data_IF_497034669936
#
_entry.id   IF_497034669936
#
_cell.length_a   1.000
_cell.length_b   1.000
_cell.length_c   1.000
_cell.angle_alpha   90.00
_cell.angle_beta   90.00
_cell.angle_gamma   90.00
#
_symmetry.space_group_name_H-M   'P 1'
#
loop_
_entity.id
_entity.type
_entity.pdbx_description
1 polymer ?
#
# COMPACT_ATOMS: atom_id res chain seq x y z
N UNK A 1 63.38 -53.49 -3.77
CA UNK A 1 62.29 -52.55 -2.97
C UNK A 1 61.80 -51.68 -3.85
N UNK A 2 60.78 -52.17 -4.74
CA UNK A 2 59.80 -51.25 -5.69
C UNK A 2 58.80 -50.32 -5.00
N UNK A 3 58.57 -49.32 -4.30
CA UNK A 3 57.67 -48.62 -4.02
C UNK A 3 56.42 -48.48 -4.93
N UNK A 4 55.69 -49.12 -4.31
CA UNK A 4 53.97 -49.39 -5.08
C UNK A 4 53.52 -47.89 -4.29
N UNK A 5 53.44 -46.57 -5.21
CA UNK A 5 53.10 -45.53 -5.05
C UNK A 5 51.66 -45.35 -5.91
N UNK A 6 50.87 -46.37 -5.28
CA UNK A 6 49.66 -45.66 -5.54
C UNK A 6 48.88 -45.17 -6.49
N UNK A 7 48.61 -46.04 -7.20
CA UNK A 7 47.62 -46.03 -8.53
C UNK A 7 46.33 -45.17 -8.57
N UNK A 8 45.84 -44.98 -6.76
CA UNK A 8 44.43 -44.77 -6.49
C UNK A 8 44.93 -43.16 -5.86
N UNK A 9 45.68 -43.27 -5.89
CA UNK A 9 46.68 -41.41 -5.71
C UNK A 9 45.40 -40.47 -6.63
N UNK A 10 46.07 -40.86 -8.39
CA UNK A 10 45.64 -39.93 -9.28
C UNK A 10 44.15 -39.69 -9.67
N UNK A 11 43.05 -40.98 -9.17
CA UNK A 11 41.66 -40.90 -9.54
C UNK A 11 41.25 -40.37 -8.12
N UNK A 12 41.67 -40.43 -6.81
CA UNK A 12 41.15 -39.66 -5.75
C UNK A 12 41.44 -38.22 -6.08
N UNK A 13 42.18 -38.02 -6.54
CA UNK A 13 42.72 -36.71 -6.48
C UNK A 13 42.05 -35.67 -8.19
N UNK A 14 41.53 -36.82 -8.83
CA UNK A 14 40.51 -35.83 -9.80
C UNK A 14 39.38 -35.70 -9.43
N UNK A 15 39.04 -37.06 -8.37
CA UNK A 15 37.42 -36.65 -8.45
C UNK A 15 37.44 -35.60 -7.51
N UNK A 16 38.13 -35.48 -6.47
CA UNK A 16 37.76 -34.18 -5.67
C UNK A 16 38.41 -32.83 -6.39
N UNK A 17 39.25 -32.73 -7.21
CA UNK A 17 39.10 -31.57 -8.26
C UNK A 17 37.81 -31.09 -8.92
N UNK A 18 37.24 -32.20 -9.64
CA UNK A 18 35.92 -31.79 -10.37
C UNK A 18 35.00 -31.97 -9.51
N UNK A 19 34.83 -32.69 -8.84
CA UNK A 19 33.61 -32.72 -7.44
C UNK A 19 33.85 -31.23 -6.86
N UNK A 20 34.64 -30.73 -6.10
CA UNK A 20 34.75 -29.44 -5.59
C UNK A 20 34.96 -28.27 -6.27
N UNK A 21 34.96 -28.27 -7.88
CA UNK A 21 34.79 -27.27 -8.29
C UNK A 21 33.40 -26.75 -8.69
N UNK A 22 32.86 -28.26 -9.01
CA UNK A 22 31.04 -27.96 -9.47
C UNK A 22 30.32 -28.17 -8.08
N UNK A 23 30.65 -28.25 -6.93
CA UNK A 23 30.08 -28.29 -5.62
C UNK A 23 30.12 -26.97 -5.29
N UNK A 24 31.71 -26.62 -5.08
CA UNK A 24 31.58 -25.16 -4.67
C UNK A 24 30.73 -23.77 -5.83
N UNK A 25 31.34 -23.99 -6.89
CA UNK A 25 29.95 -22.84 -8.12
C UNK A 25 28.67 -23.19 -7.54
N UNK A 26 27.96 -24.56 -7.48
CA UNK A 26 26.47 -24.69 -7.63
C UNK A 26 26.01 -23.92 -5.93
N UNK A 27 27.08 -24.38 -4.75
CA UNK A 27 27.10 -23.44 -3.71
C UNK A 27 27.24 -22.00 -3.74
N UNK A 28 28.10 -21.20 -4.57
CA UNK A 28 28.14 -20.10 -4.75
C UNK A 28 27.02 -19.71 -5.61
N UNK A 29 26.23 -20.46 -6.26
CA UNK A 29 25.28 -19.46 -7.33
C UNK A 29 23.65 -19.81 -6.20
N UNK A 30 23.79 -21.04 -5.09
CA UNK A 30 22.54 -20.60 -4.48
C UNK A 30 22.92 -20.20 -3.07
N UNK A 31 23.96 -19.03 -2.62
CA UNK A 31 24.21 -18.28 -2.14
C UNK A 31 23.71 -16.47 -2.56
N UNK A 32 24.28 -16.48 -3.76
CA UNK A 32 23.65 -15.80 -4.69
C UNK A 32 22.24 -15.51 -5.05
N UNK A 33 21.61 -16.29 -5.55
CA UNK A 33 20.35 -16.37 -5.88
C UNK A 33 19.66 -16.10 -3.94
N UNK A 34 20.11 -16.79 -2.32
CA UNK A 34 19.93 -16.91 -1.64
C UNK A 34 19.93 -14.66 -1.38
N UNK A 35 21.09 -14.44 -1.33
CA UNK A 35 21.20 -12.73 -1.59
C UNK A 35 20.26 -11.97 -2.39
N UNK A 36 20.03 -12.54 -3.73
CA UNK A 36 19.11 -11.82 -4.51
C UNK A 36 17.64 -11.86 -4.27
N UNK A 37 17.34 -13.35 -3.75
CA UNK A 37 16.02 -13.32 -2.73
C UNK A 37 16.02 -12.17 -1.76
N UNK A 38 17.15 -12.19 -0.51
CA UNK A 38 17.27 -11.09 0.37
C UNK A 38 17.11 -9.53 -0.13
N UNK A 39 17.97 -9.35 -0.98
CA UNK A 39 17.62 -7.65 -1.39
C UNK A 39 16.76 -7.81 -2.54
N UNK A 40 15.86 -8.63 -2.59
CA UNK A 40 14.58 -8.07 -3.91
C UNK A 40 13.43 -7.98 -2.46
N UNK A 41 13.54 -8.67 -1.51
CA UNK A 41 12.68 -8.47 -0.34
C UNK A 41 12.86 -7.55 0.57
N UNK A 42 14.07 -6.61 0.53
CA UNK A 42 14.39 -5.39 1.34
C UNK A 42 14.06 -4.61 0.26
N UNK A 43 14.11 -4.29 -1.14
CA UNK A 43 13.65 -3.56 -1.89
C UNK A 43 12.24 -3.47 -1.90
N UNK A 44 11.39 -4.24 -2.04
CA UNK A 44 10.04 -4.84 -1.89
C UNK A 44 9.55 -4.13 -0.43
N UNK A 45 9.99 -4.19 0.68
CA UNK A 45 9.85 -3.82 1.90
C UNK A 45 9.86 -2.11 2.10
N UNK A 46 11.29 -1.30 1.07
CA UNK A 46 11.82 -0.35 0.97
C UNK A 46 10.40 0.51 0.37
N UNK A 47 9.41 -0.46 -0.88
CA UNK A 47 8.91 0.05 -1.54
C UNK A 47 7.57 0.49 -1.38
N UNK A 48 7.06 -0.58 -0.48
CA UNK A 48 5.81 -0.89 -0.04
C UNK A 48 6.01 0.24 1.57
N UNK A 49 6.97 0.53 2.10
CA UNK A 49 6.66 1.34 3.00
C UNK A 49 6.85 2.90 2.56
N UNK A 50 7.54 3.01 1.41
CA UNK A 50 7.39 4.81 0.89
C UNK A 50 6.02 4.96 0.02
N UNK A 51 5.43 3.49 -0.64
CA UNK A 51 4.37 3.90 -1.32
C UNK A 51 2.96 4.29 -0.38
N UNK A 52 3.35 3.61 1.02
CA UNK A 52 2.14 3.18 2.52
C UNK A 52 2.41 4.40 2.78
N UNK A 53 3.44 5.16 3.36
CA UNK A 53 3.46 6.44 3.60
C UNK A 53 2.73 7.47 2.79
N UNK A 54 2.95 7.75 1.58
CA UNK A 54 1.97 8.39 1.03
C UNK A 54 0.87 8.31 0.75
N UNK A 55 0.28 7.12 0.93
CA UNK A 55 -0.87 7.10 0.81
C UNK A 55 -1.62 7.40 2.13
N UNK A 56 -1.14 7.00 2.88
CA UNK A 56 -1.78 7.38 4.83
C UNK A 56 -1.81 8.72 4.61
N UNK A 57 -0.81 9.78 4.31
CA UNK A 57 -0.56 10.89 4.67
C UNK A 57 -1.98 11.68 3.61
N UNK A 58 -1.90 10.88 2.43
CA UNK A 58 -3.17 11.72 1.37
C UNK A 58 -4.53 10.84 1.55
N UNK A 59 -4.79 9.71 2.08
CA UNK A 59 -5.93 9.54 2.88
C UNK A 59 -6.43 10.17 3.90
N UNK A 60 -5.48 10.04 5.19
CA UNK A 60 -5.67 11.18 6.24
C UNK A 60 -6.08 12.53 6.06
N UNK A 61 -5.44 13.23 5.08
CA UNK A 61 -5.91 14.36 4.75
C UNK A 61 -6.90 14.59 4.38
N UNK A 62 -7.71 13.85 3.25
CA UNK A 62 -8.90 13.62 2.66
C UNK A 62 -10.01 12.79 3.56
N UNK A 63 -9.76 12.45 4.08
CA UNK A 63 -10.43 11.79 5.88
C UNK A 63 -10.90 13.16 6.76
N UNK A 64 -9.81 14.21 6.54
CA UNK A 64 -10.13 15.23 7.87
C UNK A 64 -11.06 15.97 7.03
N UNK A 65 -11.05 16.56 5.62
CA UNK A 65 -12.02 17.51 4.88
C UNK A 65 -13.43 16.54 4.88
N UNK A 66 -13.20 15.62 4.34
CA UNK A 66 -14.51 14.84 4.51
C UNK A 66 -15.06 15.11 5.53
N UNK A 67 -14.62 14.50 7.33
CA UNK A 67 -15.30 14.59 8.40
C UNK A 67 -15.00 16.02 8.79
N UNK A 68 -14.67 17.39 8.47
CA UNK A 68 -15.01 18.93 9.12
C UNK A 68 -16.02 19.11 7.73
N UNK A 69 -16.15 18.52 6.75
CA UNK A 69 -17.32 18.39 5.99
C UNK A 69 -19.10 17.95 6.17
N UNK A 70 -18.52 16.73 7.09
CA UNK A 70 -19.77 15.97 7.44
C UNK A 70 -20.57 16.69 8.77
N UNK A 71 -19.65 17.54 9.77
CA UNK A 71 -20.60 18.05 10.95
C UNK A 71 -20.62 19.66 10.38
N UNK A 72 -21.03 20.10 8.92
CA UNK A 72 -21.06 20.83 8.95
C UNK A 72 -21.40 21.46 7.33
N UNK A 73 -22.28 20.46 6.29
CA UNK A 73 -21.98 20.84 5.13
C UNK A 73 -23.05 21.88 4.83
N UNK A 74 -23.80 22.40 5.48
CA UNK A 74 -24.16 24.03 5.38
C UNK A 74 -23.55 25.18 6.49
N UNK A 75 -22.63 26.04 5.73
CA UNK A 75 -22.76 27.23 7.02
C UNK A 75 -23.28 28.05 6.46
N UNK A 76 -23.48 28.92 7.57
CA UNK A 76 -24.12 30.57 7.76
C UNK A 76 -25.23 30.59 6.23
N UNK A 77 -25.80 29.60 5.92
CA UNK A 77 -27.09 29.27 4.94
C UNK A 77 -26.49 29.07 3.73
N UNK A 78 -25.37 28.82 3.37
CA UNK A 78 -24.76 28.19 2.24
C UNK A 78 -24.11 26.97 2.08
N UNK A 79 -24.27 26.34 1.33
CA UNK A 79 -23.61 24.75 1.06
C UNK A 79 -22.55 24.90 0.92
N UNK A 80 -21.29 24.26 1.91
CA UNK A 80 -19.49 24.07 1.48
C UNK A 80 -19.66 23.47 0.75
N UNK A 81 -18.53 24.28 -0.48
CA UNK A 81 -17.80 23.33 -1.70
C UNK A 81 -17.56 21.96 -0.93
N UNK A 82 -17.74 20.85 -1.87
CA UNK A 82 -17.90 19.78 -1.23
C UNK A 82 -16.42 19.19 -1.74
N UNK A 83 -15.78 18.75 -0.74
CA UNK A 83 -14.23 17.98 -0.42
C UNK A 83 -13.87 17.27 -1.93
N UNK A 84 -12.82 17.76 -2.53
CA UNK A 84 -12.61 17.42 -3.99
C UNK A 84 -11.58 16.32 -3.47
N UNK A 85 -11.68 15.12 -4.95
CA UNK A 85 -10.93 13.73 -5.05
C UNK A 85 -9.81 13.43 -4.77
N UNK A 86 -9.18 13.09 -3.89
CA UNK A 86 -7.11 13.15 -3.61
C UNK A 86 -7.07 12.37 -5.06
N UNK A 87 -6.20 13.14 -5.83
CA UNK A 87 -5.78 12.25 -6.95
C UNK A 87 -4.46 11.56 -6.79
N UNK A 88 -5.37 10.76 -6.41
CA UNK A 88 -4.19 9.66 -6.36
C UNK A 88 -2.90 8.89 -6.89
N UNK A 89 -2.90 9.69 -8.51
CA UNK A 89 -2.06 9.59 -9.65
C UNK A 89 -0.18 10.47 -9.05
N UNK A 90 -0.52 10.85 -8.78
CA UNK A 90 0.43 12.14 -8.20
C UNK A 90 1.23 11.17 -7.25
N UNK A 91 0.54 9.84 -6.35
CA UNK A 91 1.45 8.99 -5.81
C UNK A 91 2.50 8.29 -6.10
N UNK A 92 3.76 8.50 -6.05
CA UNK A 92 4.74 7.67 -6.79
C UNK A 92 5.35 6.63 -5.67
N UNK A 93 5.47 5.63 -6.59
CA UNK A 93 5.83 3.87 -6.67
C UNK A 93 5.27 3.34 -7.10
N UNK A 94 5.48 2.07 -6.91
CA UNK A 94 5.00 1.03 -7.43
C UNK A 94 3.56 0.18 -6.72
N UNK A 95 2.71 0.24 -7.45
CA UNK A 95 1.48 -0.16 -7.23
C UNK A 95 1.36 -1.65 -6.72
N UNK A 96 2.21 -2.44 -7.64
CA UNK A 96 1.64 -4.05 -7.39
C UNK A 96 2.42 -4.17 -6.35
N UNK A 97 3.25 -3.34 -5.59
CA UNK A 97 3.44 -4.13 -4.32
C UNK A 97 2.38 -4.00 -3.10
N UNK A 98 1.25 -3.33 -3.29
CA UNK A 98 -0.20 -3.15 -2.59
C UNK A 98 -1.18 -4.16 -3.43
N UNK A 99 -2.02 -5.10 -2.62
CA UNK A 99 -3.13 -6.04 -2.71
C UNK A 99 -3.98 -5.69 -3.47
N UNK A 100 -4.34 -6.33 -4.98
CA UNK A 100 -5.38 -5.61 -5.86
C UNK A 100 -6.52 -5.72 -4.87
N UNK A 101 -7.15 -6.00 -3.97
CA UNK A 101 -8.30 -5.52 -2.84
C UNK A 101 -8.14 -3.98 -2.71
N UNK A 102 -6.92 -4.24 -2.27
CA UNK A 102 -6.30 -2.53 -1.20
C UNK A 102 -6.01 -1.49 -2.53
N UNK A 103 -6.05 -1.82 -3.53
CA UNK A 103 -6.04 -0.55 -4.71
C UNK A 103 -7.08 -0.33 -5.26
N UNK A 104 -7.96 -1.42 -5.46
CA UNK A 104 -9.43 -1.44 -5.77
C UNK A 104 -10.37 -0.28 -4.80
N UNK A 105 -9.89 -0.56 -3.40
CA UNK A 105 -10.41 0.18 -2.44
C UNK A 105 -10.13 1.43 -2.93
N UNK A 106 -8.97 1.96 -2.53
CA UNK A 106 -8.72 3.44 -2.61
C UNK A 106 -9.12 3.94 -4.05
N UNK A 107 -9.05 3.35 -5.56
CA UNK A 107 -9.30 3.81 -6.95
C UNK A 107 -11.22 3.93 -6.33
N UNK A 108 -11.72 2.95 -5.64
CA UNK A 108 -13.10 2.96 -5.62
C UNK A 108 -13.92 4.41 -4.43
N UNK A 109 -12.71 4.99 -4.08
CA UNK A 109 -13.59 6.12 -2.81
C UNK A 109 -13.50 7.15 -4.39
N UNK A 110 -12.44 7.68 -5.07
CA UNK A 110 -13.30 8.09 -6.12
C UNK A 110 -14.28 8.13 -6.86
N UNK A 111 -14.97 6.97 -7.34
CA UNK A 111 -15.85 6.64 -7.31
C UNK A 111 -17.25 6.80 -6.67
N UNK A 112 -17.21 6.44 -5.30
CA UNK A 112 -17.73 6.71 -4.05
C UNK A 112 -17.99 8.14 -4.42
N UNK A 113 -17.42 8.85 -4.61
CA UNK A 113 -17.33 10.51 -3.95
C UNK A 113 -18.51 11.06 -5.38
N UNK A 114 -18.06 10.36 -6.40
CA UNK A 114 -19.26 11.00 -7.45
C UNK A 114 -20.80 10.38 -7.17
N UNK A 115 -20.61 9.05 -7.09
CA UNK A 115 -21.88 8.69 -6.60
C UNK A 115 -22.86 9.39 -6.06
N UNK A 116 -22.10 9.95 -4.46
CA UNK A 116 -22.72 10.43 -3.71
C UNK A 116 -23.13 12.13 -3.93
N UNK A 117 -21.91 12.52 -4.32
CA UNK A 117 -22.37 13.66 -5.06
C UNK A 117 -23.81 13.63 -6.36
N UNK A 118 -23.80 12.76 -7.13
CA UNK A 118 -25.19 12.86 -7.89
C UNK A 118 -26.29 12.57 -6.83
N UNK A 119 -26.33 11.69 -5.72
CA UNK A 119 -27.41 11.27 -4.73
C UNK A 119 -27.71 12.76 -3.95
N UNK A 120 -26.23 13.55 -3.37
CA UNK A 120 -27.12 15.01 -3.14
C UNK A 120 -27.50 15.78 -3.88
N UNK A 121 -27.36 15.93 -5.07
CA UNK A 121 -27.73 16.82 -6.37
C UNK A 121 -29.54 16.42 -6.29
N UNK A 122 -30.08 15.23 -6.14
CA UNK A 122 -31.00 14.71 -6.21
C UNK A 122 -31.87 15.04 -4.97
N UNK A 123 -31.52 14.69 -3.86
CA UNK A 123 -32.13 14.86 -2.43
C UNK A 123 -32.11 16.73 -2.27
N UNK A 124 -31.08 17.33 -2.92
CA UNK A 124 -31.30 18.80 -2.80
C UNK A 124 -32.44 19.49 -3.66
N UNK A 125 -32.27 19.10 -4.78
CA UNK A 125 -33.58 19.27 -5.83
C UNK A 125 -35.41 18.46 -5.36
N UNK A 126 -35.08 17.63 -4.43
CA UNK A 126 -36.91 17.26 -4.41
C UNK A 126 -36.74 17.44 -3.05
N UNK A 127 -35.96 16.67 -2.22
CA UNK A 127 -36.58 16.99 -0.48
C UNK A 127 -35.99 18.58 0.18
N UNK A 128 -35.51 19.27 -0.17
CA UNK A 128 -34.59 20.66 0.54
C UNK A 128 -33.76 20.75 1.27
N UNK A 129 -33.48 21.88 1.84
CA UNK A 129 -31.62 21.59 2.35
C UNK A 129 -31.57 21.29 3.46
N UNK A 130 -33.12 20.84 4.44
CA UNK A 130 -32.40 19.99 5.94
C UNK A 130 -32.33 18.51 5.29
N UNK A 131 -33.24 18.14 4.44
CA UNK A 131 -32.81 16.62 4.44
C UNK A 131 -31.20 16.44 3.75
N UNK A 132 -30.75 17.54 3.08
CA UNK A 132 -29.76 17.66 2.26
C UNK A 132 -28.24 17.33 3.31
N UNK A 133 -28.72 18.30 4.60
CA UNK A 133 -27.33 17.97 5.37
C UNK A 133 -27.43 16.81 6.06
N UNK A 134 -28.93 16.58 6.20
CA UNK A 134 -28.77 15.19 7.25
C UNK A 134 -27.66 13.56 5.99
N UNK A 135 -28.45 13.80 5.23
CA UNK A 135 -27.57 13.37 4.18
C UNK A 135 -26.71 13.44 4.10
N UNK A 136 -25.45 14.74 3.76
CA UNK A 136 -24.44 14.93 3.80
C UNK A 136 -23.64 14.99 4.87
N UNK A 137 -24.10 14.66 5.61
CA UNK A 137 -23.67 13.99 7.03
C UNK A 137 -23.38 12.68 6.84
N UNK A 138 -24.37 12.11 6.75
CA UNK A 138 -24.48 10.54 6.49
C UNK A 138 -23.54 10.14 5.81
N UNK A 139 -23.78 10.56 4.34
CA UNK A 139 -22.42 9.89 3.26
C UNK A 139 -21.11 10.39 3.44
N UNK A 140 -21.10 11.61 4.29
CA UNK A 140 -19.47 11.59 4.11
C UNK A 140 -18.74 10.96 5.55
N UNK A 141 -19.70 11.05 6.90
CA UNK A 141 -19.36 9.92 7.81
C UNK A 141 -19.02 8.65 7.18
N UNK A 142 -19.71 7.72 6.22
CA UNK A 142 -19.63 6.86 6.02
C UNK A 142 -18.09 6.70 5.04
N UNK A 143 -18.01 7.69 4.37
CA UNK A 143 -16.43 8.15 3.01
C UNK A 143 -15.46 7.77 3.99
N UNK A 144 -15.68 8.56 5.42
CA UNK A 144 -14.48 8.87 6.55
C UNK A 144 -14.29 7.60 7.09
N UNK A 145 -15.54 6.81 7.31
CA UNK A 145 -14.83 5.83 8.07
C UNK A 145 -14.36 4.43 7.13
N UNK A 146 -14.35 4.82 6.28
CA UNK A 146 -13.61 3.81 4.72
C UNK A 146 -12.43 4.34 4.74
N UNK A 147 -12.16 5.02 4.76
CA UNK A 147 -10.81 5.64 5.09
C UNK A 147 -10.04 5.32 5.81
N UNK A 148 -10.80 5.36 7.25
CA UNK A 148 -10.05 5.19 8.17
C UNK A 148 -9.58 3.53 8.28
N UNK A 149 -10.64 2.70 7.61
CA UNK A 149 -10.20 1.21 7.49
C UNK A 149 -8.77 0.82 6.44
N UNK A 150 -9.03 1.55 4.83
CA UNK A 150 -8.31 1.49 4.41
C UNK A 150 -6.64 1.71 4.79
N UNK A 151 -6.66 3.34 5.95
CA UNK A 151 -5.34 3.33 6.70
C UNK A 151 -4.98 2.90 7.44
N UNK A 152 -5.42 1.96 8.47
CA UNK A 152 -5.23 1.05 9.40
C UNK A 152 -4.89 -0.55 8.44
N UNK A 153 -5.29 -1.08 7.52
CA UNK A 153 -5.17 -2.01 6.59
C UNK A 153 -3.46 -1.49 5.69
N UNK A 154 -3.74 -0.22 5.46
CA UNK A 154 -2.30 0.29 4.84
C UNK A 154 -1.05 0.08 6.41
N UNK A 155 -1.59 0.66 7.51
CA UNK A 155 -0.74 0.62 8.51
C UNK A 155 0.17 -0.56 8.74
N UNK A 156 -1.01 -1.61 9.27
CA UNK A 156 -0.56 -3.18 9.61
C UNK A 156 0.37 -3.62 8.24
N UNK A 157 -0.01 -3.48 6.83
CA UNK A 157 0.60 -3.93 5.73
C UNK A 157 2.16 -3.53 5.30
N UNK A 158 2.16 -2.03 5.96
CA UNK A 158 3.41 -1.49 5.75
C UNK A 158 4.44 -1.11 7.01
N UNK A 159 3.63 -1.51 7.68
CA UNK A 159 4.43 -1.25 9.25
C UNK A 159 4.34 0.10 9.92
N UNK A 160 4.04 0.93 9.22
CA UNK A 160 3.95 2.09 9.43
C UNK A 160 3.35 2.46 11.04
N UNK A 161 3.88 3.83 11.53
CA UNK A 161 2.76 4.65 12.84
C UNK A 161 1.66 5.04 12.34
N UNK A 162 1.06 5.23 13.47
CA UNK A 162 -0.45 5.98 13.17
C UNK A 162 -0.24 7.58 12.33
N UNK A 163 -0.63 7.86 11.61
CA UNK A 163 -0.98 9.50 11.43
C UNK A 163 -0.85 10.05 12.03
N UNK A 164 -2.20 10.01 12.98
CA UNK A 164 -2.42 10.88 14.30
C UNK A 164 -1.70 10.32 15.06
N UNK A 165 -0.32 9.76 15.38
CA UNK A 165 0.33 9.47 16.34
C UNK A 165 1.76 10.47 16.18
N UNK A 166 1.91 11.24 15.22
CA UNK A 166 3.08 12.22 14.89
C UNK A 166 2.64 13.55 15.38
N UNK A 167 1.02 13.94 15.76
CA UNK A 167 0.60 14.56 16.23
C UNK A 167 0.63 15.69 18.20
N UNK A 168 1.56 14.37 18.55
CA UNK A 168 1.57 14.12 20.10
C UNK A 168 2.80 14.52 20.22
#
# INVERSE_FOLDING_TARGET
MSGDVSSWVPVVTAFAGVGGALGSQWLTHLFTVKREKAAAKLKLASERVFIGSQLIIMLASYREICHAYSKSPVKDEHIRSRPDVPDFSVVKGDWTVLSGLLQLRIHRLAFTRRLNEAELSEVFEHLGPDEFNDSASHLYKEVVSECDRIIEELRTLCDLPSPWALDK
#
